data_IF_975358391039
#
_entry.id   IF_975358391039
#
_cell.length_a   1.000
_cell.length_b   1.000
_cell.length_c   1.000
_cell.angle_alpha   90.00
_cell.angle_beta   90.00
_cell.angle_gamma   90.00
#
_symmetry.space_group_name_H-M   'P 1'
#
loop_
_entity.id
_entity.type
_entity.pdbx_description
1 polymer ?
#
# COMPACT_ATOMS: atom_id res chain seq x y z
N UNK A 1 -22.29 -21.96 17.57
CA UNK A 1 -20.95 -22.49 17.34
C UNK A 1 -20.98 -23.72 17.65
N UNK A 2 -21.76 -24.56 18.03
CA UNK A 2 -22.02 -25.86 17.90
C UNK A 2 -23.07 -26.66 17.59
N UNK A 3 -23.06 -27.66 16.74
CA UNK A 3 -23.76 -28.99 16.69
C UNK A 3 -24.06 -29.97 17.54
N UNK A 4 -25.28 -30.57 17.80
CA UNK A 4 -25.65 -31.02 18.87
C UNK A 4 -25.08 -32.23 17.64
N UNK A 5 -24.19 -33.60 18.74
CA UNK A 5 -23.43 -35.16 17.69
C UNK A 5 -25.03 -36.48 18.25
N UNK A 6 -25.49 -35.92 19.11
CA UNK A 6 -26.27 -37.00 19.59
C UNK A 6 -26.10 -37.09 21.25
N UNK A 7 -27.11 -38.04 21.49
CA UNK A 7 -27.16 -38.76 23.16
C UNK A 7 -26.13 -39.64 23.05
N UNK A 8 -24.58 -40.04 24.29
CA UNK A 8 -24.20 -40.68 24.14
C UNK A 8 -23.93 -41.72 25.66
N UNK A 9 -23.12 -42.48 25.84
CA UNK A 9 -23.37 -43.20 27.08
C UNK A 9 -22.38 -43.06 28.18
N UNK A 10 -21.70 -41.83 27.65
CA UNK A 10 -20.58 -40.96 28.45
C UNK A 10 -20.25 -39.63 28.12
N UNK A 11 -19.95 -38.69 29.00
CA UNK A 11 -19.63 -37.39 28.80
C UNK A 11 -18.70 -36.90 27.61
N UNK A 12 -17.91 -38.04 27.80
CA UNK A 12 -16.51 -37.79 26.52
C UNK A 12 -16.58 -38.86 25.87
N UNK A 13 -16.76 -39.52 24.26
CA UNK A 13 -16.63 -40.54 24.01
C UNK A 13 -18.17 -41.29 24.29
N UNK A 14 -17.63 -42.52 24.77
CA UNK A 14 -18.74 -43.56 24.43
C UNK A 14 -19.96 -43.88 23.57
N UNK A 15 -20.83 -44.52 23.41
CA UNK A 15 -21.58 -45.20 23.00
C UNK A 15 -22.67 -43.96 22.15
N UNK A 16 -22.68 -43.78 21.00
CA UNK A 16 -24.22 -43.15 20.23
C UNK A 16 -25.26 -43.99 20.65
N UNK A 17 -26.19 -42.94 21.06
CA UNK A 17 -27.13 -43.89 21.10
C UNK A 17 -28.76 -43.38 20.15
N UNK A 18 -28.88 -44.49 19.64
CA UNK A 18 -30.09 -44.53 18.63
C UNK A 18 -31.56 -44.40 19.23
N UNK A 19 -32.62 -44.69 18.42
CA UNK A 19 -34.29 -45.22 18.78
C UNK A 19 -34.06 -46.25 18.68
N UNK A 20 -33.07 -47.06 17.87
CA UNK A 20 -33.16 -48.60 17.92
C UNK A 20 -32.55 -49.97 19.24
N UNK A 21 -31.78 -48.61 20.35
CA UNK A 21 -31.28 -48.88 21.33
C UNK A 21 -32.32 -49.69 22.56
N UNK A 22 -32.51 -50.88 23.28
CA UNK A 22 -33.19 -50.94 24.22
C UNK A 22 -32.65 -50.97 25.23
N UNK A 23 -33.51 -50.00 26.16
CA UNK A 23 -33.21 -49.47 27.57
C UNK A 23 -33.28 -50.39 28.39
N UNK A 24 -32.91 -51.26 28.71
CA UNK A 24 -33.16 -52.61 29.72
C UNK A 24 -33.46 -52.16 31.53
N UNK A 25 -32.41 -51.30 31.58
CA UNK A 25 -32.20 -50.32 33.62
C UNK A 25 -32.18 -48.70 32.83
N UNK A 26 -32.44 -48.52 34.37
CA UNK A 26 -31.92 -46.88 34.56
C UNK A 26 -30.39 -46.58 34.46
N UNK A 27 -30.51 -45.38 32.90
CA UNK A 27 -29.26 -45.13 32.46
C UNK A 27 -28.98 -43.35 32.07
N UNK A 28 -27.96 -43.22 31.99
CA UNK A 28 -28.21 -41.48 32.23
C UNK A 28 -27.37 -41.55 30.60
N UNK A 29 -27.83 -40.36 29.48
CA UNK A 29 -27.11 -40.34 28.58
C UNK A 29 -26.46 -38.79 28.97
N UNK A 30 -25.51 -38.12 27.72
CA UNK A 30 -24.79 -37.65 27.59
C UNK A 30 -25.23 -36.56 26.70
N UNK A 31 -25.40 -35.61 26.39
CA UNK A 31 -25.59 -34.65 24.90
C UNK A 31 -24.12 -34.33 24.94
N UNK A 32 -23.48 -34.73 23.46
CA UNK A 32 -22.54 -33.99 23.17
C UNK A 32 -22.67 -33.27 22.07
N UNK A 33 -21.90 -32.69 21.63
CA UNK A 33 -21.36 -31.47 20.70
C UNK A 33 -20.38 -31.29 20.44
N UNK A 34 -20.30 -31.01 19.34
CA UNK A 34 -19.32 -30.58 18.23
C UNK A 34 -18.84 -28.92 17.89
N UNK A 35 -17.93 -28.34 17.98
CA UNK A 35 -17.74 -27.16 17.51
C UNK A 35 -17.85 -26.99 16.11
N UNK A 36 -18.55 -25.92 15.53
CA UNK A 36 -18.64 -25.70 14.00
C UNK A 36 -17.57 -24.59 13.77
N UNK A 37 -17.05 -25.05 12.03
CA UNK A 37 -16.37 -24.09 11.44
C UNK A 37 -16.98 -23.50 10.58
N UNK A 38 -16.28 -22.10 10.40
CA UNK A 38 -16.63 -21.18 9.78
C UNK A 38 -15.50 -20.73 9.06
N UNK A 39 -16.05 -20.05 7.59
CA UNK A 39 -15.12 -19.18 6.60
C UNK A 39 -14.63 -18.26 7.49
N UNK A 40 -13.36 -18.04 7.31
CA UNK A 40 -12.91 -16.59 7.48
C UNK A 40 -11.88 -15.78 6.28
N UNK A 41 -12.55 -14.85 5.56
CA UNK A 41 -11.93 -14.25 4.32
C UNK A 41 -10.73 -13.33 5.25
N UNK A 42 -10.03 -12.82 4.68
CA UNK A 42 -8.63 -12.07 5.36
C UNK A 42 -8.23 -11.68 4.06
N UNK A 43 -9.45 -9.96 4.25
CA UNK A 43 -9.05 -9.15 2.96
C UNK A 43 -7.77 -8.27 2.99
N UNK A 44 -6.86 -8.07 2.27
CA UNK A 44 -5.58 -7.74 2.21
C UNK A 44 -5.60 -5.99 2.03
N UNK A 45 -7.34 -5.54 2.19
CA UNK A 45 -6.49 -4.27 1.50
C UNK A 45 -6.47 -3.88 0.20
N UNK A 46 -5.74 -4.50 -0.51
CA UNK A 46 -5.29 -3.93 -2.08
C UNK A 46 -5.73 -4.92 -3.18
N UNK A 47 -7.25 -5.36 -2.45
CA UNK A 47 -8.40 -5.42 -3.65
C UNK A 47 -8.35 -7.19 -3.79
N UNK A 48 -6.91 -8.17 -2.86
CA UNK A 48 -6.46 -9.45 -2.72
C UNK A 48 -7.32 -10.10 -1.70
N UNK A 49 -7.32 -10.77 -0.89
CA UNK A 49 -8.14 -11.81 0.08
C UNK A 49 -7.77 -13.15 0.04
N UNK A 50 -7.66 -13.55 0.89
CA UNK A 50 -7.40 -15.50 1.40
C UNK A 50 -8.73 -15.79 1.91
N UNK A 51 -8.90 -16.79 2.20
CA UNK A 51 -9.79 -17.83 3.26
C UNK A 51 -9.24 -18.77 4.09
N UNK A 52 -9.60 -19.09 5.35
CA UNK A 52 -9.47 -20.29 6.08
C UNK A 52 -10.62 -20.87 6.80
N UNK A 53 -10.51 -21.64 7.63
CA UNK A 53 -11.65 -22.70 8.03
C UNK A 53 -11.37 -21.72 9.79
N UNK A 54 -12.07 -21.41 10.11
CA UNK A 54 -11.80 -21.61 11.99
C UNK A 54 -12.80 -22.13 12.58
N UNK A 55 -12.68 -22.87 13.80
CA UNK A 55 -13.29 -23.26 14.72
C UNK A 55 -13.79 -22.79 15.51
N UNK A 56 -15.23 -22.74 16.12
CA UNK A 56 -15.47 -21.79 17.10
C UNK A 56 -15.32 -22.17 18.42
N UNK A 57 -14.58 -21.35 19.30
CA UNK A 57 -13.83 -21.71 20.30
C UNK A 57 -12.89 -21.84 20.85
N UNK A 58 -11.64 -21.54 19.22
CA UNK A 58 -10.14 -21.88 19.59
C UNK A 58 -9.69 -20.72 19.27
N UNK A 59 -8.51 -20.63 19.33
CA UNK A 59 -7.64 -19.89 19.11
C UNK A 59 -7.61 -19.11 17.56
N UNK A 60 -7.50 -18.13 16.91
CA UNK A 60 -7.36 -17.75 15.32
C UNK A 60 -6.34 -18.54 14.59
N UNK A 61 -6.21 -19.20 13.71
CA UNK A 61 -4.91 -19.42 13.04
C UNK A 61 -5.52 -18.17 11.81
N UNK A 62 -3.78 -17.58 12.14
CA UNK A 62 -3.71 -16.10 10.87
C UNK A 62 -3.24 -16.86 10.20
N UNK A 63 -3.21 -16.09 8.60
CA UNK A 63 -2.30 -16.76 7.59
C UNK A 63 -0.78 -15.54 7.75
N UNK A 64 0.30 -16.07 6.96
CA UNK A 64 1.54 -15.20 6.88
C UNK A 64 1.15 -13.76 6.57
N UNK A 65 1.78 -12.96 7.33
CA UNK A 65 1.66 -11.76 7.14
C UNK A 65 2.16 -11.14 5.63
N UNK A 66 1.43 -10.50 5.06
CA UNK A 66 1.37 -9.91 3.71
C UNK A 66 2.17 -9.04 3.49
N UNK A 67 2.84 -9.04 2.30
CA UNK A 67 3.46 -7.86 1.84
C UNK A 67 3.11 -6.73 0.94
N UNK A 68 3.52 -5.45 1.36
CA UNK A 68 2.54 -4.57 0.26
C UNK A 68 4.20 -3.89 0.13
N UNK A 69 4.19 -2.83 -1.33
CA UNK A 69 5.39 -2.00 -1.50
C UNK A 69 5.29 -0.74 -0.66
N UNK A 70 6.04 0.02 0.16
CA UNK A 70 6.24 0.66 0.54
C UNK A 70 4.89 1.28 1.47
N UNK A 71 4.50 0.23 1.78
CA UNK A 71 3.75 -0.01 3.22
C UNK A 71 3.93 -1.07 4.53
N UNK A 72 4.03 -0.89 5.56
CA UNK A 72 4.21 -1.74 6.89
C UNK A 72 2.52 -2.40 7.45
N UNK A 73 2.88 -3.64 7.37
CA UNK A 73 1.88 -4.32 7.98
C UNK A 73 2.01 -4.09 9.13
N UNK A 74 0.41 -3.41 9.56
CA UNK A 74 -0.04 -3.39 11.24
C UNK A 74 -0.61 -4.34 11.46
N UNK A 75 -1.25 -5.25 11.25
CA UNK A 75 -2.10 -6.18 11.74
C UNK A 75 -3.00 -6.88 10.86
N UNK A 76 -4.45 -7.67 11.45
CA UNK A 76 -5.65 -8.01 10.88
C UNK A 76 -6.67 -7.48 12.50
N UNK A 77 -7.19 -6.85 11.79
CA UNK A 77 -8.55 -5.80 12.61
C UNK A 77 -9.78 -6.36 11.86
N UNK A 78 -10.94 -6.39 12.39
CA UNK A 78 -12.49 -6.37 12.67
C UNK A 78 -13.20 -5.51 11.74
N UNK A 79 -12.60 -4.65 11.28
CA UNK A 79 -13.11 -3.73 10.23
C UNK A 79 -11.77 -2.86 9.26
N UNK A 80 -12.63 -1.91 8.17
CA UNK A 80 -11.60 -2.07 7.08
C UNK A 80 -10.92 -0.46 7.52
N UNK A 81 -11.68 0.20 8.43
CA UNK A 81 -11.27 0.97 9.09
C UNK A 81 -11.10 1.41 10.71
N UNK A 82 -10.38 1.60 11.36
CA UNK A 82 -10.40 1.14 12.75
C UNK A 82 -10.39 0.04 12.96
N UNK A 83 -11.62 -0.52 14.23
CA UNK A 83 -12.18 -1.81 14.67
C UNK A 83 -10.97 -2.33 15.22
N UNK A 84 -11.14 -3.67 15.86
CA UNK A 84 -10.16 -4.00 17.10
C UNK A 84 -9.54 -5.17 16.45
N UNK A 85 -8.12 -5.09 16.42
CA UNK A 85 -6.83 -5.98 16.37
C UNK A 85 -7.06 -7.13 16.74
N UNK A 86 -7.25 -8.72 15.66
CA UNK A 86 -6.92 -9.92 16.43
C UNK A 86 -6.05 -10.26 15.93
N UNK A 87 -5.79 -11.44 17.01
CA UNK A 87 -4.05 -11.99 17.12
C UNK A 87 -4.17 -13.55 16.99
N UNK A 88 -3.23 -14.17 17.06
CA UNK A 88 -3.11 -15.81 17.21
C UNK A 88 -3.47 -16.08 18.16
N UNK A 89 -3.99 -14.97 19.78
CA UNK A 89 -4.49 -15.51 20.75
C UNK A 89 -5.99 -15.48 20.94
N UNK A 90 -6.78 -14.53 19.94
CA UNK A 90 -7.94 -14.12 19.94
C UNK A 90 -8.74 -15.73 19.84
N UNK A 91 -9.46 -15.55 20.39
CA UNK A 91 -10.64 -16.83 20.66
C UNK A 91 -11.69 -16.25 19.73
N UNK A 92 -11.70 -17.20 18.78
CA UNK A 92 -12.89 -16.96 17.34
C UNK A 92 -14.61 -17.94 18.09
N UNK A 93 -15.20 -16.68 17.88
CA UNK A 93 -16.35 -16.87 18.53
C UNK A 93 -17.49 -16.23 17.32
N UNK A 94 -16.92 -16.53 16.15
CA UNK A 94 -18.15 -15.97 15.27
C UNK A 94 -18.51 -16.67 14.93
N UNK A 95 -20.12 -17.26 14.74
CA UNK A 95 -20.79 -17.85 14.31
C UNK A 95 -21.48 -17.85 12.55
N UNK A 96 -21.15 -17.20 12.07
CA UNK A 96 -20.81 -16.88 10.27
C UNK A 96 -19.70 -16.39 10.04
N UNK A 97 -19.72 -16.78 8.55
CA UNK A 97 -18.75 -16.38 7.58
C UNK A 97 -18.64 -14.72 8.27
N UNK A 98 -17.22 -14.63 8.20
CA UNK A 98 -16.72 -13.38 8.88
C UNK A 98 -15.33 -12.88 8.08
N UNK A 99 -14.98 -11.54 8.01
CA UNK A 99 -13.90 -10.87 7.19
C UNK A 99 -13.23 -10.25 8.01
N UNK A 100 -11.81 -10.31 8.26
CA UNK A 100 -10.42 -9.55 9.10
C UNK A 100 -10.30 -8.73 7.75
N UNK A 101 -9.76 -7.14 8.31
CA UNK A 101 -8.84 -6.57 7.37
C UNK A 101 -7.67 -6.19 7.82
N UNK A 102 -6.52 -6.25 6.81
CA UNK A 102 -5.39 -5.84 7.02
C UNK A 102 -5.24 -4.62 6.61
N UNK A 103 -4.74 -4.03 7.98
CA UNK A 103 -4.56 -2.61 7.95
C UNK A 103 -2.74 -2.35 7.74
N UNK A 104 -2.49 -0.85 7.24
CA UNK A 104 -1.32 -1.28 6.47
C UNK A 104 -0.73 0.75 7.08
N UNK A 105 0.30 0.73 7.69
CA UNK A 105 0.64 2.40 7.25
C UNK A 105 1.91 2.33 6.21
N UNK A 106 1.59 3.37 5.54
CA UNK A 106 1.74 3.65 3.95
C UNK A 106 3.29 4.56 4.43
N UNK A 107 4.39 3.92 4.22
CA UNK A 107 5.77 4.93 4.10
C UNK A 107 5.58 5.68 2.75
N UNK A 108 5.75 7.00 3.28
CA UNK A 108 5.98 7.95 2.21
C UNK A 108 7.27 8.23 1.91
N UNK A 109 8.01 7.58 0.62
CA UNK A 109 8.92 7.82 0.61
C UNK A 109 8.84 8.71 -0.83
N UNK A 110 9.86 9.86 -0.26
CA UNK A 110 10.30 11.11 -1.33
C UNK A 110 11.43 10.84 -1.92
N UNK A 111 10.61 10.60 -3.03
CA UNK A 111 12.54 10.47 -4.17
C UNK A 111 12.15 11.08 -5.05
N UNK A 112 12.97 11.72 -5.77
CA UNK A 112 13.01 12.65 -7.29
C UNK A 112 14.34 12.28 -7.80
N UNK A 113 14.51 11.99 -9.26
CA UNK A 113 15.92 12.09 -9.47
C UNK A 113 15.53 13.37 -10.50
N UNK A 114 16.70 13.94 -10.25
CA UNK A 114 16.96 15.12 -11.33
C UNK A 114 18.53 15.31 -11.69
N UNK A 115 18.15 15.65 -13.33
CA UNK A 115 19.66 15.39 -14.00
C UNK A 115 20.98 16.22 -13.37
N UNK A 116 21.76 15.98 -12.57
CA UNK A 116 22.90 16.57 -11.98
C UNK A 116 23.63 17.73 -13.15
N UNK A 117 23.07 17.59 -14.35
CA UNK A 117 23.72 18.49 -15.46
C UNK A 117 22.77 18.61 -16.75
N UNK A 118 22.48 19.41 -17.63
CA UNK A 118 22.16 20.04 -18.94
C UNK A 118 23.34 20.25 -19.62
N UNK A 119 23.75 19.48 -20.53
CA UNK A 119 24.72 19.86 -21.33
C UNK A 119 23.88 20.33 -22.64
N UNK A 120 24.66 21.50 -22.94
CA UNK A 120 24.26 22.64 -24.06
C UNK A 120 25.04 22.68 -25.27
N UNK A 121 24.25 22.09 -26.44
CA UNK A 121 25.50 21.72 -27.85
C UNK A 121 24.83 23.49 -28.62
N UNK A 122 25.86 23.96 -28.64
CA UNK A 122 25.94 25.51 -30.03
C UNK A 122 26.61 24.86 -31.11
N UNK A 123 25.91 24.79 -32.05
CA UNK A 123 25.90 23.99 -33.17
C UNK A 123 26.61 25.65 -34.34
N UNK A 124 27.24 25.40 -35.73
CA UNK A 124 27.96 26.47 -36.15
C UNK A 124 27.84 27.82 -36.77
N UNK A 125 25.76 27.44 -36.38
CA UNK A 125 25.19 28.69 -36.65
C UNK A 125 24.78 29.65 -35.15
N UNK A 126 25.33 29.29 -34.36
CA UNK A 126 24.64 29.94 -33.10
C UNK A 126 23.65 29.12 -32.10
N UNK A 127 23.17 27.88 -32.85
CA UNK A 127 22.13 27.73 -32.12
C UNK A 127 22.52 26.73 -31.29
N UNK A 128 21.05 26.83 -30.16
CA UNK A 128 21.66 25.73 -29.24
C UNK A 128 20.74 24.99 -29.01
N UNK A 129 21.31 23.99 -28.40
CA UNK A 129 20.35 22.31 -27.81
C UNK A 129 20.66 21.83 -26.55
N UNK A 130 19.74 21.65 -26.22
CA UNK A 130 19.70 21.02 -25.21
C UNK A 130 19.36 19.91 -24.94
N UNK A 131 19.79 18.51 -24.63
CA UNK A 131 19.60 17.48 -23.98
C UNK A 131 18.46 17.21 -23.80
N UNK A 132 17.22 16.33 -24.13
CA UNK A 132 16.56 15.87 -23.12
C UNK A 132 16.77 16.06 -21.28
N UNK A 133 16.22 16.33 -20.51
CA UNK A 133 16.32 16.28 -19.01
C UNK A 133 15.19 15.93 -19.06
N UNK A 134 15.22 14.85 -17.92
CA UNK A 134 13.32 14.74 -16.86
C UNK A 134 13.80 14.62 -15.54
N UNK A 135 12.87 14.80 -14.97
CA UNK A 135 12.54 14.86 -13.41
C UNK A 135 11.58 13.60 -12.73
N UNK A 136 12.46 12.60 -12.60
CA UNK A 136 11.49 11.68 -12.44
C UNK A 136 10.80 11.39 -11.03
N UNK A 137 9.75 11.09 -10.77
CA UNK A 137 9.04 10.97 -9.39
C UNK A 137 8.89 9.36 -9.31
N UNK A 138 9.99 9.30 -7.87
CA UNK A 138 10.23 7.74 -7.63
C UNK A 138 9.26 7.70 -6.31
N UNK A 139 8.55 8.98 -5.81
CA UNK A 139 8.07 8.89 -4.68
C UNK A 139 6.86 8.16 -4.51
N UNK A 140 6.55 7.38 -3.61
CA UNK A 140 4.67 7.20 -3.64
C UNK A 140 3.70 8.07 -3.88
N UNK A 141 3.77 9.27 -3.70
CA UNK A 141 2.73 10.37 -3.79
C UNK A 141 2.86 11.48 -5.00
N UNK A 142 2.27 12.27 -5.28
CA UNK A 142 2.52 13.05 -6.58
C UNK A 142 3.50 14.28 -6.13
N UNK A 143 4.28 14.88 -7.02
CA UNK A 143 5.73 15.58 -6.62
C UNK A 143 5.04 16.65 -7.62
N UNK A 144 4.87 18.02 -6.53
CA UNK A 144 5.15 19.07 -7.51
C UNK A 144 6.04 20.30 -7.06
N UNK A 145 6.42 20.69 -8.72
CA UNK A 145 7.45 21.62 -8.59
C UNK A 145 7.45 22.88 -8.44
N UNK A 146 7.08 23.54 -7.35
CA UNK A 146 6.75 24.95 -6.83
C UNK A 146 7.42 25.76 -7.46
N UNK A 147 8.78 25.56 -7.56
CA UNK A 147 9.69 26.97 -8.60
C UNK A 147 10.78 25.98 -8.79
N UNK A 148 11.31 27.24 -10.15
CA UNK A 148 12.64 26.49 -10.46
C UNK A 148 13.54 28.24 -10.46
N UNK A 149 14.67 27.92 -10.18
CA UNK A 149 15.40 29.31 -9.88
C UNK A 149 16.96 28.47 -10.67
N UNK A 150 17.69 29.64 -11.48
CA UNK A 150 19.01 29.80 -12.15
C UNK A 150 19.65 30.82 -11.82
N UNK A 151 21.24 30.72 -11.40
CA UNK A 151 21.96 31.68 -10.86
C UNK A 151 23.23 31.94 -12.58
N UNK A 152 23.10 32.69 -12.79
CA UNK A 152 24.32 32.66 -13.28
C UNK A 152 25.44 33.62 -12.69
N UNK A 153 26.53 32.03 -13.50
CA UNK A 153 28.42 32.40 -13.02
C UNK A 153 29.29 32.78 -14.15
N UNK A 154 30.61 33.41 -13.79
CA UNK A 154 31.59 33.72 -14.61
C UNK A 154 31.29 34.64 -15.85
N UNK A 155 30.27 35.52 -14.66
CA UNK A 155 29.85 36.86 -15.94
C UNK A 155 29.03 36.68 -16.87
N UNK A 156 27.98 35.92 -16.77
CA UNK A 156 27.06 35.40 -17.63
C UNK A 156 26.07 36.03 -17.17
N UNK A 157 25.16 37.11 -18.07
CA UNK A 157 23.70 37.58 -17.82
C UNK A 157 22.38 36.63 -18.20
N UNK A 158 21.65 36.79 -17.30
CA UNK A 158 20.09 36.52 -18.05
C UNK A 158 19.15 37.43 -18.94
N UNK A 159 18.75 36.75 -20.29
CA UNK A 159 18.09 37.92 -20.68
C UNK A 159 16.64 37.10 -21.14
N UNK A 160 15.43 38.12 -21.53
CA UNK A 160 14.51 37.53 -21.74
C UNK A 160 14.46 36.63 -23.30
N UNK A 161 13.97 35.77 -23.15
CA UNK A 161 14.12 34.52 -24.22
C UNK A 161 13.48 35.01 -25.71
N UNK A 162 12.87 36.34 -25.86
CA UNK A 162 12.40 36.30 -26.98
C UNK A 162 13.51 37.67 -27.30
N UNK A 163 14.55 38.02 -26.67
CA UNK A 163 16.14 38.42 -27.51
C UNK A 163 16.79 38.07 -28.36
N UNK A 164 16.32 38.79 -29.30
CA UNK A 164 17.75 38.52 -31.16
C UNK A 164 18.97 38.14 -30.52
N UNK A 165 19.39 37.19 -30.41
CA UNK A 165 20.65 37.13 -29.92
C UNK A 165 21.66 37.07 -30.78
N UNK A 166 21.67 37.30 -32.28
CA UNK A 166 22.27 37.50 -33.57
C UNK A 166 22.27 38.80 -33.54
N UNK A 167 22.10 40.07 -32.56
CA UNK A 167 22.20 41.31 -32.41
C UNK A 167 23.32 41.64 -31.47
N UNK A 168 23.38 40.38 -30.20
CA UNK A 168 24.23 40.65 -29.23
C UNK A 168 25.67 40.68 -29.82
N UNK A 169 26.70 42.05 -28.61
CA UNK A 169 27.68 41.92 -28.74
C UNK A 169 28.75 40.49 -29.21
N UNK A 170 29.78 40.57 -29.71
CA UNK A 170 31.06 39.24 -29.49
C UNK A 170 31.26 39.35 -28.08
N UNK A 171 31.19 38.10 -27.41
CA UNK A 171 31.38 37.77 -25.90
C UNK A 171 30.79 38.64 -24.90
N UNK A 172 29.38 39.09 -25.26
CA UNK A 172 28.78 39.72 -24.58
C UNK A 172 27.69 38.28 -23.19
N UNK A 173 28.08 37.66 -23.23
CA UNK A 173 28.06 35.98 -22.20
C UNK A 173 26.40 36.31 -21.67
N UNK A 174 25.73 36.56 -22.38
CA UNK A 174 23.88 36.43 -22.52
C UNK A 174 23.86 35.46 -22.81
N UNK A 175 22.57 34.97 -22.14
CA UNK A 175 21.87 33.73 -21.94
C UNK A 175 20.17 33.48 -21.97
N UNK A 176 19.14 33.26 -22.73
CA UNK A 176 17.76 32.75 -22.32
C UNK A 176 17.13 32.22 -22.70
N UNK A 177 16.56 30.96 -21.49
CA UNK A 177 16.15 29.73 -22.03
C UNK A 177 14.76 29.55 -21.25
N UNK A 178 13.96 28.70 -21.69
CA UNK A 178 12.71 28.13 -21.54
C UNK A 178 12.19 27.05 -21.43
N UNK A 179 11.88 26.75 -19.56
CA UNK A 179 11.64 25.47 -19.25
C UNK A 179 9.57 25.47 -19.30
N UNK A 180 9.37 24.16 -20.07
CA UNK A 180 7.77 24.49 -20.86
C UNK A 180 7.18 25.51 -21.52
N UNK A 181 6.32 25.86 -20.85
CA UNK A 181 5.94 27.42 -21.26
C UNK A 181 6.47 28.59 -20.55
N UNK A 182 7.41 28.56 -19.25
CA UNK A 182 8.16 29.82 -18.76
C UNK A 182 9.33 29.60 -19.34
N UNK A 183 9.02 31.19 -19.30
CA UNK A 183 10.53 31.75 -20.01
C UNK A 183 11.38 32.45 -18.92
N UNK A 184 12.76 32.86 -19.40
CA UNK A 184 14.12 33.62 -18.49
C UNK A 184 13.13 34.80 -18.30
N UNK A 185 13.46 35.41 -17.42
CA UNK A 185 13.45 36.97 -16.77
C UNK A 185 14.62 37.33 -16.97
N UNK A 186 14.58 38.42 -16.14
CA UNK A 186 16.62 39.23 -15.91
C UNK A 186 16.37 39.12 -14.53
N UNK A 187 15.60 38.27 -13.68
CA UNK A 187 16.10 37.68 -12.35
C UNK A 187 16.61 36.06 -12.05
N UNK A 188 15.99 35.63 -13.73
CA UNK A 188 16.63 33.69 -13.57
C UNK A 188 15.74 33.00 -13.41
N UNK A 189 14.20 33.54 -12.66
CA UNK A 189 13.73 32.95 -12.35
C UNK A 189 12.55 32.37 -13.32
N UNK A 190 11.32 31.12 -13.42
CA UNK A 190 10.64 31.02 -14.37
C UNK A 190 9.52 29.91 -13.50
#
# INVERSE_FOLDING_TARGET
GHSFKGWYTAKTGGKLYNTVTSITASTTFYAQFEANKYTVTWDLSTGQSETTEQTYGEKLILPTDPERKNAEFLGWFTEKDGGTEVTANTVFKETAATTYYAHWEVTELFSVTVPATLPLVVDETGKVYVAAASVVNNSTGDVKVSSVSVTSKNGWEFVPYSTNMAKAKVDAKQVGFKINSSETSKTGDS
#
